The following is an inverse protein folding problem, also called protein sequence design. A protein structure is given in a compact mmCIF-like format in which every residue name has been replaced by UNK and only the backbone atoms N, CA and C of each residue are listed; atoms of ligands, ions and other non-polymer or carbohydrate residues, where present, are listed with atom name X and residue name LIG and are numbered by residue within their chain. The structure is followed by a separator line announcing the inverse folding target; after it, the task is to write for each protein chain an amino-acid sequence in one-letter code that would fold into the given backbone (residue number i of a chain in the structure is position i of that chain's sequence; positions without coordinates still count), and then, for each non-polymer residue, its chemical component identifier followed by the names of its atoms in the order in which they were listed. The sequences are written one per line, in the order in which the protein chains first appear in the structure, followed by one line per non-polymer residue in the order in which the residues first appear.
data_IF_177965176763
#
_entry.id   IF_177965176763
#
_cell.length_a   1.000
_cell.length_b   1.000
_cell.length_c   1.000
_cell.angle_alpha   90.00
_cell.angle_beta   90.00
_cell.angle_gamma   90.00
#
_symmetry.space_group_name_H-M   'P 1'
#
loop_
_entity.id
_entity.type
_entity.pdbx_description
1 polymer ?
#
# COMPACT_ATOMS: atom_id res chain seq x y z
N UNK A 1 19.40 -7.26 12.21
CA UNK A 1 20.16 -6.12 11.34
C UNK A 1 19.90 -6.51 9.67
N UNK A 2 19.30 -5.27 8.53
CA UNK A 2 19.54 -5.64 7.66
C UNK A 2 20.70 -6.21 6.56
N UNK A 3 20.40 -7.38 5.66
CA UNK A 3 21.41 -7.15 5.06
C UNK A 3 21.40 -6.80 3.73
N UNK A 4 22.61 -5.25 3.66
CA UNK A 4 22.76 -4.37 2.62
C UNK A 4 22.65 -5.17 1.41
N UNK A 5 23.39 -6.15 1.30
CA UNK A 5 24.07 -7.11 0.20
C UNK A 5 22.14 -7.40 -0.41
N UNK A 6 21.18 -7.90 0.03
CA UNK A 6 20.22 -8.13 -0.43
C UNK A 6 19.01 -7.29 -1.16
N UNK A 7 19.64 -5.15 -0.92
CA UNK A 7 19.51 -4.44 -1.28
C UNK A 7 19.27 -4.49 -2.91
N UNK A 8 18.70 -3.74 -3.54
CA UNK A 8 19.55 -3.39 -5.11
C UNK A 8 19.82 -2.19 -4.63
N UNK A 9 21.14 -2.26 -5.59
CA UNK A 9 22.02 -1.69 -5.81
C UNK A 9 21.82 -0.20 -6.38
N UNK A 10 20.61 0.00 -7.30
CA UNK A 10 20.53 1.41 -7.94
C UNK A 10 19.50 1.52 -7.03
N UNK A 11 18.84 1.20 -6.08
CA UNK A 11 18.05 2.04 -4.93
C UNK A 11 18.99 2.51 -4.00
N UNK A 12 20.18 2.29 -3.00
CA UNK A 12 21.10 2.30 -2.75
C UNK A 12 21.82 3.48 -3.23
N UNK A 13 22.09 3.62 -4.80
CA UNK A 13 22.55 4.75 -5.64
C UNK A 13 21.72 6.27 -5.59
N UNK A 14 20.35 5.96 -5.60
CA UNK A 14 19.61 6.81 -5.59
C UNK A 14 19.11 7.83 -3.80
N UNK A 15 19.20 7.07 -2.94
CA UNK A 15 19.32 7.31 -1.63
C UNK A 15 20.64 8.08 -1.33
N UNK A 16 21.99 7.53 -2.01
CA UNK A 16 23.18 8.35 -1.62
C UNK A 16 22.81 9.69 -2.62
N UNK A 17 22.71 9.51 -3.59
CA UNK A 17 22.99 11.08 -4.66
C UNK A 17 21.61 11.92 -3.91
N UNK A 18 20.69 11.39 -3.01
CA UNK A 18 19.59 12.17 -3.05
C UNK A 18 20.43 12.71 -1.51
N UNK A 19 20.74 11.84 -0.61
CA UNK A 19 21.30 12.54 0.57
C UNK A 19 22.84 13.78 0.03
N UNK A 20 23.73 12.98 -0.64
CA UNK A 20 24.68 14.28 -1.13
C UNK A 20 24.06 15.45 -1.63
N UNK A 21 23.39 15.82 -2.29
CA UNK A 21 22.32 16.68 -2.87
C UNK A 21 21.45 17.81 -1.45
N UNK A 22 21.73 17.43 -0.07
CA UNK A 22 21.23 17.51 1.41
C UNK A 22 19.90 17.41 1.49
N UNK A 23 19.31 16.24 1.02
CA UNK A 23 17.82 15.59 1.42
C UNK A 23 17.60 14.06 1.93
N UNK A 24 17.02 14.61 2.76
CA UNK A 24 16.57 13.13 3.34
C UNK A 24 16.04 12.09 2.75
N UNK A 25 16.96 10.76 2.98
CA UNK A 25 16.06 9.60 1.59
C UNK A 25 16.13 8.47 2.93
N UNK A 26 15.41 7.52 2.61
CA UNK A 26 15.27 5.96 3.05
C UNK A 26 14.25 5.13 2.35
N UNK A 27 15.00 3.63 2.25
CA UNK A 27 13.72 3.22 1.85
C UNK A 27 12.96 2.77 2.72
N UNK A 28 11.71 2.52 2.22
CA UNK A 28 10.11 2.53 2.93
C UNK A 28 9.36 1.15 2.91
N UNK A 29 8.73 1.20 3.74
CA UNK A 29 7.36 0.54 3.77
C UNK A 29 8.00 -1.16 3.82
N UNK A 30 7.41 -1.57 2.41
CA UNK A 30 7.16 -3.20 2.32
C UNK A 30 8.49 -4.05 1.98
N UNK A 31 9.19 -3.27 1.77
CA UNK A 31 10.55 -3.72 1.62
C UNK A 31 11.63 -4.05 2.96
N UNK A 32 11.32 -2.68 3.52
CA UNK A 32 12.02 -2.39 4.71
C UNK A 32 11.66 -3.75 6.10
N UNK A 33 10.12 -4.17 5.92
CA UNK A 33 8.93 -4.86 6.75
C UNK A 33 9.70 -6.27 5.89
N UNK A 34 9.90 -6.21 4.82
CA UNK A 34 10.06 -7.83 4.22
C UNK A 34 11.79 -8.35 4.69
N UNK A 35 12.54 -7.61 4.26
CA UNK A 35 14.44 -7.30 4.67
C UNK A 35 14.25 -7.77 6.09
N UNK A 36 13.03 -6.98 7.17
CA UNK A 36 13.44 -7.56 8.74
C UNK A 36 12.72 -9.05 8.93
N UNK A 37 11.83 -9.25 8.20
CA UNK A 37 11.66 -10.59 8.30
C UNK A 37 12.04 -11.91 7.81
N UNK A 38 13.32 -11.50 7.02
CA UNK A 38 14.15 -12.24 6.16
C UNK A 38 13.19 -12.64 4.64
N UNK A 39 12.40 -12.50 4.21
CA UNK A 39 12.08 -12.36 3.27
C UNK A 39 12.47 -11.49 2.19
N UNK A 40 12.47 -11.84 0.80
CA UNK A 40 13.02 -10.79 -0.22
C UNK A 40 12.02 -10.01 -0.72
N UNK A 41 12.47 -8.76 -1.24
CA UNK A 41 11.23 -7.81 -1.13
C UNK A 41 11.29 -7.88 -2.81
N UNK A 42 9.78 -7.85 -3.44
CA UNK A 42 9.52 -7.91 -5.03
C UNK A 42 10.27 -6.10 -5.00
N UNK A 43 10.08 -5.27 -4.85
CA UNK A 43 10.26 -4.07 -4.73
C UNK A 43 11.08 -3.04 -4.01
N UNK A 44 12.00 -1.70 -4.10
CA UNK A 44 12.05 -1.19 -3.49
C UNK A 44 11.70 0.63 -3.53
N UNK A 45 10.87 0.59 -2.58
CA UNK A 45 10.17 2.06 -2.62
C UNK A 45 11.48 2.87 -1.52
N UNK A 46 11.37 4.20 -1.89
CA UNK A 46 12.11 5.35 -1.37
C UNK A 46 11.25 6.25 -1.29
N UNK A 47 11.45 6.91 0.14
CA UNK A 47 10.48 8.44 0.74
C UNK A 47 11.84 9.29 1.00
N UNK A 48 11.48 10.45 0.58
CA UNK A 48 12.55 11.49 0.30
C UNK A 48 11.78 12.92 1.27
N UNK A 49 12.62 13.78 1.44
CA UNK A 49 12.15 15.15 2.20
C UNK A 49 11.93 16.11 0.59
N UNK A 50 12.69 15.53 -0.65
CA UNK A 50 12.98 16.18 -1.55
C UNK A 50 11.14 16.31 -2.67
N UNK A 51 11.12 17.06 -3.02
CA UNK A 51 9.83 17.22 -4.09
C UNK A 51 9.98 16.80 -5.01
N UNK A 52 8.53 16.59 -6.11
CA UNK A 52 9.05 15.45 -7.15
C UNK A 52 10.05 16.29 -7.97
N UNK A 53 9.67 17.44 -8.02
CA UNK A 53 10.37 18.40 -9.09
C UNK A 53 12.30 18.51 -8.83
N UNK A 54 12.02 18.55 -7.28
CA UNK A 54 13.43 18.43 -6.99
C UNK A 54 14.27 17.08 -7.23
N UNK A 55 13.82 15.58 -7.13
CA UNK A 55 13.58 14.45 -7.22
C UNK A 55 13.96 14.66 -9.20
N UNK A 56 12.97 15.13 -10.05
CA UNK A 56 13.24 14.93 -10.97
C UNK A 56 14.68 16.05 -12.04
N UNK A 57 14.69 17.04 -11.09
CA UNK A 57 16.40 17.97 -11.23
C UNK A 57 17.59 17.15 -11.07
N UNK A 58 17.13 16.05 -10.11
CA UNK A 58 18.75 15.60 -9.67
C UNK A 58 19.05 14.13 -10.23
N UNK A 59 17.69 13.85 -11.14
CA UNK A 59 17.73 12.37 -12.04
C UNK A 59 17.18 12.63 -13.03
N UNK A 60 18.23 12.71 -14.03
CA UNK A 60 17.63 13.24 -15.50
C UNK A 60 16.66 12.01 -15.75
N UNK A 61 17.15 10.74 -16.18
CA UNK A 61 16.14 9.58 -16.50
C UNK A 61 15.55 9.64 -15.35
N UNK A 62 14.79 10.71 -15.22
CA UNK A 62 13.21 10.14 -14.12
C UNK A 62 11.74 10.79 -14.79
N UNK A 63 10.59 10.14 -14.18
CA UNK A 63 9.26 10.94 -14.92
C UNK A 63 8.27 11.25 -13.61
N UNK A 64 7.74 12.30 -13.32
CA UNK A 64 7.14 12.50 -12.26
C UNK A 64 5.64 11.66 -12.81
N UNK A 65 4.52 11.04 -11.86
CA UNK A 65 3.68 10.05 -12.48
C UNK A 65 2.41 10.72 -10.85
N UNK A 66 1.40 10.22 -11.52
CA UNK A 66 0.36 10.72 -10.69
C UNK A 66 -0.47 11.90 -10.70
N UNK A 67 -1.53 12.05 -10.84
CA UNK A 67 -2.38 13.40 -10.70
C UNK A 67 -2.63 13.25 -9.46
N UNK A 68 -3.16 12.74 -8.32
CA UNK A 68 -3.69 12.81 -7.03
C UNK A 68 -2.66 12.56 -5.91
N UNK A 69 -1.73 11.48 -6.36
CA UNK A 69 -0.36 11.11 -6.06
C UNK A 69 0.68 11.29 -6.27
N UNK A 70 1.67 12.52 -6.27
CA UNK A 70 2.62 12.89 -7.08
C UNK A 70 3.73 11.80 -6.63
N UNK A 71 4.47 10.95 -7.35
CA UNK A 71 5.58 10.09 -7.08
C UNK A 71 6.34 10.55 -8.34
N UNK A 72 8.06 9.94 -7.93
CA UNK A 72 8.77 9.67 -9.21
C UNK A 72 9.27 8.63 -9.68
N UNK A 73 8.98 8.05 -10.85
CA UNK A 73 10.13 6.80 -11.38
C UNK A 73 11.10 7.32 -11.71
N UNK A 74 12.12 6.68 -10.76
CA UNK A 74 13.65 6.80 -11.56
C UNK A 74 14.37 5.68 -12.32
N UNK A 75 14.72 5.66 -13.36
CA UNK A 75 14.84 4.76 -14.59
C UNK A 75 16.70 4.96 -14.31
N UNK A 76 17.16 3.27 -14.37
CA UNK A 76 18.22 2.48 -14.82
C UNK A 76 18.22 1.32 -15.47
N UNK A 77 18.44 1.84 -16.92
CA UNK A 77 18.44 0.75 -18.14
C UNK A 77 16.92 -0.39 -17.89
N UNK A 78 16.40 -1.13 -17.08
CA UNK A 78 15.82 -1.83 -17.50
C UNK A 78 15.09 -1.83 -15.71
N UNK A 79 15.66 -1.43 -14.38
CA UNK A 79 15.66 -1.05 -13.67
C UNK A 79 14.49 0.24 -13.24
N UNK A 80 13.63 0.00 -12.50
CA UNK A 80 12.61 1.10 -12.00
C UNK A 80 12.40 1.59 -10.47
N UNK A 81 12.87 2.56 -9.52
CA UNK A 81 12.53 2.81 -8.29
C UNK A 81 11.52 3.88 -8.48
N UNK A 82 10.26 3.92 -7.49
CA UNK A 82 9.66 4.66 -7.03
C UNK A 82 10.49 5.57 -5.89
N UNK A 83 10.02 6.75 -6.12
CA UNK A 83 10.65 7.48 -5.14
C UNK A 83 9.30 8.85 -4.99
N UNK A 84 9.22 8.67 -3.60
CA UNK A 84 7.86 9.63 -3.04
C UNK A 84 7.87 11.07 -1.89
N UNK A 85 7.97 11.85 -2.78
CA UNK A 85 7.80 12.94 -1.53
C UNK A 85 7.50 12.01 -0.11
N UNK A 86 7.94 12.86 1.22
CA UNK A 86 6.64 12.84 2.21
C UNK A 86 5.95 13.54 1.89
N UNK A 87 4.92 13.07 2.89
CA UNK A 87 3.52 13.69 2.85
C UNK A 87 2.79 14.03 4.12
N UNK A 88 2.15 14.90 4.62
CA UNK A 88 1.46 15.27 5.58
C UNK A 88 0.40 14.44 5.70
N UNK A 89 -0.15 14.19 7.48
CA UNK A 89 -1.64 13.78 7.49
C UNK A 89 -2.75 14.32 7.16
N UNK A 90 -3.83 13.79 7.15
CA UNK A 90 -5.51 15.06 7.31
C UNK A 90 -5.52 16.33 8.16
N UNK A 91 -4.47 15.89 9.48
CA UNK A 91 -4.75 17.26 10.59
C UNK A 91 -3.89 18.93 9.92
N UNK A 92 -2.87 18.33 8.57
CA UNK A 92 -2.43 19.49 8.75
C UNK A 92 -3.01 20.59 7.79
N UNK A 93 -4.54 20.56 7.32
CA UNK A 93 -5.41 21.08 7.14
C UNK A 93 -5.58 22.92 6.37
N UNK A 94 -5.08 23.86 7.35
CA UNK A 94 -4.29 24.97 7.04
C UNK A 94 -3.65 25.61 5.61
N UNK A 95 -2.83 24.86 5.03
CA UNK A 95 -2.66 25.08 3.80
C UNK A 95 -3.80 24.59 2.68
N UNK A 96 -4.30 25.47 1.77
CA UNK A 96 -5.16 25.48 0.55
C UNK A 96 -5.11 24.05 -0.35
N UNK A 97 -4.09 23.15 -0.22
CA UNK A 97 -3.97 22.31 -1.15
C UNK A 97 -4.00 20.97 -1.61
N UNK A 98 -4.78 20.64 -0.16
CA UNK A 98 -6.00 19.25 0.27
C UNK A 98 -7.20 19.98 -0.44
N UNK A 99 -7.64 19.14 -1.77
CA UNK A 99 -9.21 19.24 -2.02
C UNK A 99 -9.61 17.79 -1.56
N UNK A 100 -10.94 18.36 -1.05
CA UNK A 100 -11.53 17.13 -0.81
C UNK A 100 -13.39 17.47 -1.16
N UNK A 101 -14.27 16.67 -2.05
CA UNK A 101 -15.01 16.41 -2.60
C UNK A 101 -16.40 16.72 -1.86
N UNK A 102 -18.03 16.79 -1.81
CA UNK A 102 -18.91 16.77 -1.01
C UNK A 102 -19.01 15.95 0.15
N UNK A 103 -18.64 14.65 0.01
CA UNK A 103 -18.30 13.43 1.13
C UNK A 103 -17.12 13.56 1.54
N UNK A 104 -16.71 14.46 1.79
CA UNK A 104 -15.36 15.04 2.67
C UNK A 104 -14.11 13.17 2.09
N UNK A 105 -14.14 13.16 1.01
CA UNK A 105 -13.65 11.89 0.08
C UNK A 105 -12.56 13.23 -0.24
N UNK A 106 -11.03 12.50 -0.04
CA UNK A 106 -9.53 13.17 -0.91
C UNK A 106 -9.95 13.10 -1.91
N UNK A 107 -9.82 14.46 -3.26
CA UNK A 107 -9.23 14.52 -4.09
C UNK A 107 -7.59 14.70 -4.81
N UNK A 108 -7.09 15.40 -4.10
CA UNK A 108 -6.19 15.78 -4.48
C UNK A 108 -5.03 15.59 -2.77
N UNK A 109 -4.11 15.06 -3.08
CA UNK A 109 -3.17 14.86 -1.22
C UNK A 109 -1.80 15.21 -1.64
N UNK A 110 -1.20 16.69 -2.30
CA UNK A 110 0.12 16.87 -2.72
C UNK A 110 0.45 17.87 -1.70
N UNK A 111 0.32 17.63 -0.09
CA UNK A 111 0.71 18.14 0.72
C UNK A 111 1.91 17.67 1.09
N UNK A 112 3.08 18.07 1.31
CA UNK A 112 4.56 17.81 1.95
C UNK A 112 4.52 17.61 3.45
N UNK A 113 5.16 16.98 3.91
CA UNK A 113 5.53 16.97 5.10
C UNK A 113 6.74 16.39 5.49
N UNK A 114 7.13 16.11 6.49
CA UNK A 114 8.39 15.50 7.36
C UNK A 114 7.82 13.74 7.14
N UNK A 115 9.06 13.19 8.09
CA UNK A 115 9.11 11.45 8.09
C UNK A 115 8.40 11.39 9.06
N UNK A 116 7.91 12.41 10.06
CA UNK A 116 7.07 11.64 11.25
C UNK A 116 5.55 11.93 10.80
N UNK A 117 5.24 12.82 10.27
CA UNK A 117 4.01 12.93 9.69
C UNK A 117 3.78 11.84 8.28
N UNK A 118 4.95 11.42 7.73
CA UNK A 118 4.79 10.74 7.01
C UNK A 118 4.45 9.10 7.49
N UNK A 119 5.31 8.82 8.47
CA UNK A 119 4.90 7.73 9.48
C UNK A 119 3.60 7.85 9.89
N UNK A 120 2.79 8.68 10.64
CA UNK A 120 1.67 8.32 11.00
C UNK A 120 0.60 8.30 10.29
N UNK A 121 0.43 8.88 8.61
CA UNK A 121 -0.10 8.69 7.64
C UNK A 121 -0.71 7.65 7.63
N UNK A 122 0.30 6.21 7.59
CA UNK A 122 0.21 4.81 6.95
C UNK A 122 -0.83 4.13 7.37
N UNK A 123 -0.50 2.82 7.33
CA UNK A 123 -2.08 2.08 7.84
C UNK A 123 -1.46 1.09 8.76
N UNK A 124 -0.06 0.67 9.00
CA UNK A 124 -0.02 -0.75 10.02
C UNK A 124 1.94 0.28 10.33
N UNK A 125 2.13 -0.59 11.51
CA UNK A 125 3.47 0.04 12.18
C UNK A 125 4.15 -0.89 11.84
N UNK A 126 4.07 -1.89 11.45
CA UNK A 126 5.16 -2.66 10.30
C UNK A 126 5.33 -2.23 8.87
N UNK A 127 4.33 -1.70 8.43
CA UNK A 127 4.75 -0.52 7.32
C UNK A 127 5.11 0.26 7.40
N UNK A 128 5.38 1.52 8.37
CA UNK A 128 6.19 2.84 9.18
C UNK A 128 7.50 2.35 9.09
N UNK A 129 8.58 1.93 8.99
CA UNK A 129 9.85 1.55 9.05
C UNK A 129 10.27 2.44 7.55
N UNK A 130 11.09 2.81 8.12
CA UNK A 130 12.54 3.81 7.04
C UNK A 130 13.71 3.21 7.48
N UNK A 131 14.54 2.71 6.28
CA UNK A 131 15.88 2.23 6.59
C UNK A 131 16.74 2.80 5.83
N UNK A 132 17.96 3.45 6.41
CA UNK A 132 18.85 4.69 5.82
C UNK A 132 20.23 2.93 5.31
N UNK A 133 20.63 2.45 4.35
CA UNK A 133 21.69 1.80 4.03
C UNK A 133 22.71 2.07 4.07
N UNK A 134 23.25 3.54 3.96
CA UNK A 134 24.69 4.51 4.06
C UNK A 134 25.38 4.44 5.77
N UNK A 135 23.69 4.60 6.73
CA UNK A 135 23.98 4.83 7.89
C UNK A 135 23.92 3.70 8.68
N UNK A 136 22.93 2.53 7.74
CA UNK A 136 22.56 1.36 8.58
C UNK A 136 21.40 1.52 9.96
N UNK A 137 20.59 2.65 9.75
CA UNK A 137 19.90 3.36 10.96
C UNK A 137 18.41 2.50 10.14
N UNK A 138 17.90 2.59 10.87
CA UNK A 138 15.94 2.24 11.22
C UNK A 138 15.55 3.37 11.93
N UNK A 139 14.43 3.92 11.36
CA UNK A 139 13.41 4.74 11.90
C UNK A 139 12.08 4.99 11.27
N UNK A 140 11.49 5.77 12.21
CA UNK A 140 9.67 5.63 11.71
C UNK A 140 9.13 5.36 13.23
N UNK A 141 7.95 4.48 12.88
CA UNK A 141 6.94 4.19 14.02
C UNK A 141 8.24 3.57 15.06
N UNK A 142 7.58 3.60 16.54
CA UNK A 142 8.50 3.63 17.73
C UNK A 142 7.92 2.09 17.54
N UNK A 143 7.13 1.49 17.38
CA UNK A 143 6.70 0.24 17.91
C UNK A 143 6.74 -0.48 16.87
N UNK A 144 7.62 0.10 15.51
CA UNK A 144 7.09 -1.13 14.32
C UNK A 144 7.95 -2.74 14.40
N UNK A 145 9.28 -1.95 14.83
CA UNK A 145 10.60 -3.03 15.06
C UNK A 145 9.79 -4.10 16.23
N UNK A 146 8.90 -3.56 17.12
CA UNK A 146 8.39 -4.41 18.33
C UNK A 146 7.67 -5.44 17.57
N UNK A 147 6.35 -4.96 17.23
CA UNK A 147 5.43 -5.75 16.70
C UNK A 147 5.74 -6.95 14.95
N UNK A 148 6.67 -6.05 14.65
CA UNK A 148 7.66 -7.34 13.46
C UNK A 148 8.50 -8.63 14.47
N UNK A 149 8.40 -8.77 15.92
CA UNK A 149 9.39 -9.11 16.54
C UNK A 149 8.25 -9.93 17.18
N UNK A 150 7.16 -9.39 17.50
CA UNK A 150 5.87 -9.99 18.42
C UNK A 150 5.10 -10.73 16.99
N UNK A 151 5.16 -10.72 16.07
CA UNK A 151 4.78 -11.09 14.95
C UNK A 151 2.97 -10.64 14.61
N UNK A 152 2.87 -9.26 14.81
CA UNK A 152 1.65 -8.85 14.95
C UNK A 152 1.54 -7.34 13.83
N UNK A 153 0.11 -7.74 13.26
CA UNK A 153 -0.74 -6.43 12.18
C UNK A 153 -1.01 -4.99 13.46
N UNK A 154 -0.25 -4.50 13.77
CA UNK A 154 -1.48 -3.20 14.77
C UNK A 154 -1.58 -2.38 14.14
N UNK A 155 -2.61 -1.12 13.75
CA UNK A 155 -2.87 -0.01 13.37
C UNK A 155 -1.87 1.02 13.99
N UNK A 156 -1.68 1.82 13.24
CA UNK A 156 -1.56 3.41 13.30
C UNK A 156 -2.36 4.27 13.86
N UNK A 157 -2.46 4.74 14.74
CA UNK A 157 -3.39 5.49 15.47
C UNK A 157 -4.88 4.57 15.91
N UNK A 158 -5.89 4.84 16.11
CA UNK A 158 -7.42 3.80 16.40
C UNK A 158 -7.68 3.46 14.80
N UNK A 159 -8.19 2.15 14.74
CA UNK A 159 -8.33 1.11 13.57
C UNK A 159 -9.71 2.03 13.34
N UNK A 160 -10.80 1.84 14.00
CA UNK A 160 -11.86 2.25 13.73
C UNK A 160 -12.21 3.56 12.96
N UNK A 161 -11.72 4.80 13.55
CA UNK A 161 -11.18 6.33 12.55
C UNK A 161 -10.44 5.36 11.34
N UNK A 162 -9.28 4.86 11.49
CA UNK A 162 -8.79 4.83 10.23
C UNK A 162 -9.28 4.09 9.34
N UNK A 163 -10.41 2.79 9.57
CA UNK A 163 -10.97 2.19 8.69
C UNK A 163 -12.21 2.81 8.11
N UNK A 164 -12.50 3.58 8.70
CA UNK A 164 -13.58 4.60 8.22
C UNK A 164 -12.96 5.90 7.15
N UNK A 165 -11.68 6.45 7.62
CA UNK A 165 -11.57 6.99 6.66
C UNK A 165 -10.71 6.26 5.17
N UNK A 166 -10.49 5.10 5.52
CA UNK A 166 -10.30 3.74 4.44
C UNK A 166 -10.63 2.50 4.70
N UNK A 167 -11.45 1.93 4.37
CA UNK A 167 -12.20 0.52 4.29
C UNK A 167 -11.09 -0.30 3.67
N UNK A 168 -10.30 -0.40 3.04
CA UNK A 168 -9.39 -0.74 2.37
C UNK A 168 -8.26 -1.60 2.83
N UNK A 169 -8.01 -0.80 3.98
CA UNK A 169 -7.26 -1.04 5.11
C UNK A 169 -7.44 -2.54 5.94
N UNK A 170 -8.53 -3.03 6.06
CA UNK A 170 -9.24 -4.24 6.33
C UNK A 170 -9.04 -5.52 5.60
N UNK A 171 -8.85 -5.02 4.30
CA UNK A 171 -8.28 -6.04 3.62
C UNK A 171 -6.75 -6.35 3.04
N UNK A 172 -6.25 -4.77 3.49
CA UNK A 172 -4.56 -5.05 3.60
C UNK A 172 -4.31 -5.57 4.47
N UNK A 173 -5.09 -5.45 6.05
CA UNK A 173 -4.47 -6.33 6.95
C UNK A 173 -4.66 -7.82 7.51
N UNK A 174 -5.84 -7.97 6.31
CA UNK A 174 -5.93 -9.50 6.36
C UNK A 174 -4.76 -10.47 5.28
N UNK A 175 -4.60 -9.46 4.33
CA UNK A 175 -2.99 -10.28 2.83
C UNK A 175 -2.05 -10.07 3.99
N UNK A 176 -1.86 -8.53 4.51
CA UNK A 176 -0.02 -8.60 5.14
C UNK A 176 -0.06 -9.53 6.45
N UNK A 177 -1.09 -10.19 7.01
CA UNK A 177 -1.17 -11.21 8.56
C UNK A 177 -1.02 -12.45 7.91
N UNK A 178 -1.50 -12.62 6.37
CA UNK A 178 -1.45 -13.73 5.53
C UNK A 178 0.15 -14.36 5.50
N UNK A 179 0.53 -13.10 4.18
CA UNK A 179 1.96 -12.81 3.94
C UNK A 179 3.10 -13.13 4.83
N UNK A 180 2.44 -12.74 5.96
CA UNK A 180 3.91 -12.54 6.76
C UNK A 180 3.70 -13.75 8.39
N UNK A 181 2.86 -14.18 8.05
CA UNK A 181 2.51 -15.26 9.11
C UNK A 181 1.86 -14.40 10.64
N UNK A 182 1.46 -13.32 10.21
CA UNK A 182 1.60 -12.10 11.63
C UNK A 182 -0.29 -12.62 12.06
N UNK A 183 -0.03 -12.37 13.34
CA UNK A 183 -1.55 -12.16 14.00
C UNK A 183 -2.04 -10.72 13.84
N UNK A 184 -3.38 -10.78 13.49
CA UNK A 184 -3.94 -9.08 13.40
C UNK A 184 -4.66 -9.36 14.97
N UNK A 185 -4.17 -8.07 15.64
CA UNK A 185 -4.56 -7.23 16.74
C UNK A 185 -5.76 -7.42 16.78
N UNK A 186 -6.45 -7.31 18.07
CA UNK A 186 -7.84 -7.98 18.52
C UNK A 186 -8.31 -6.13 18.35
N UNK A 187 -8.01 -5.09 18.73
CA UNK A 187 -8.59 -3.71 18.17
C UNK A 187 -8.48 -3.41 16.51
N UNK A 188 -7.79 -3.98 15.94
CA UNK A 188 -8.16 -4.70 14.54
C UNK A 188 -9.16 -5.45 14.10
N UNK A 189 -9.36 -6.49 15.01
CA UNK A 189 -10.33 -7.09 14.20
C UNK A 189 -11.52 -6.80 14.62
N UNK A 190 -11.81 -5.90 15.90
CA UNK A 190 -12.88 -4.85 15.78
C UNK A 190 -13.57 -4.38 15.08
N UNK A 191 -12.37 -3.43 14.42
CA UNK A 191 -12.77 -2.85 13.65
C UNK A 191 -13.00 -3.38 12.42
N UNK A 192 -12.69 -4.02 11.98
CA UNK A 192 -13.43 -5.13 10.56
C UNK A 192 -14.81 -5.65 10.81
N UNK A 193 -15.07 -5.91 11.97
CA UNK A 193 -16.38 -6.08 12.24
C UNK A 193 -17.03 -5.29 12.25
N UNK A 194 -16.79 -4.18 13.10
CA UNK A 194 -17.59 -2.83 12.99
C UNK A 194 -17.70 -1.91 11.53
N UNK A 195 -16.99 -2.01 10.65
CA UNK A 195 -16.46 -0.79 9.28
C UNK A 195 -16.22 -1.81 8.57
N UNK A 196 -16.31 -2.92 8.14
CA UNK A 196 -16.20 -3.88 7.18
C UNK A 196 -17.27 -3.73 6.33
N UNK A 197 -18.35 -3.22 6.35
CA UNK A 197 -19.09 -3.03 5.48
C UNK A 197 -19.48 -1.49 4.57
N UNK A 198 -18.36 -0.98 4.98
CA UNK A 198 -17.70 0.69 4.00
C UNK A 198 -16.96 -0.07 2.86
N UNK A 199 -16.38 -1.02 3.15
CA UNK A 199 -16.33 -1.83 1.60
C UNK A 199 -17.32 -1.57 0.45
N UNK A 200 -18.89 -1.59 1.14
CA UNK A 200 -19.44 -1.21 -0.42
C UNK A 200 -19.23 0.05 -0.98
N UNK A 201 -18.49 0.63 -0.30
CA UNK A 201 -18.91 2.48 -0.81
C UNK A 201 -17.30 2.46 -1.56
N UNK A 202 -16.55 1.71 -1.53
CA UNK A 202 -15.38 1.91 -2.31
C UNK A 202 -15.62 1.56 -3.80
N UNK A 203 -14.78 2.47 -4.62
CA UNK A 203 -14.81 2.18 -5.72
C UNK A 203 -14.57 0.76 -6.45
N UNK A 204 -15.16 0.46 -7.66
CA UNK A 204 -14.81 -1.00 -8.00
C UNK A 204 -13.22 -1.44 -8.90
N UNK A 205 -12.38 -0.43 -9.73
CA UNK A 205 -11.64 -0.50 -9.98
C UNK A 205 -10.65 -0.69 -8.31
N UNK A 206 -10.73 0.57 -7.62
CA UNK A 206 -10.09 0.08 -6.15
C UNK A 206 -10.23 -1.08 -5.45
N UNK A 207 -11.51 -1.91 -5.74
CA UNK A 207 -11.19 -3.24 -4.68
C UNK A 207 -10.91 -4.35 -5.73
N UNK A 208 -10.60 -4.31 -7.18
CA UNK A 208 -10.46 -5.09 -7.97
C UNK A 208 -8.91 -5.12 -7.46
N UNK A 209 -8.14 -3.73 -7.55
CA UNK A 209 -6.50 -3.49 -7.58
C UNK A 209 -6.16 -4.46 -6.58
N UNK A 210 -6.90 -4.47 -5.29
CA UNK A 210 -6.58 -4.85 -3.94
C UNK A 210 -6.67 -6.77 -3.87
N UNK A 211 -8.18 -6.81 -4.66
CA UNK A 211 -8.37 -7.85 -4.75
C UNK A 211 -6.90 -8.98 -5.91
N UNK A 212 -6.43 -8.00 -6.86
CA UNK A 212 -5.53 -8.33 -7.45
C UNK A 212 -4.20 -8.81 -6.44
N UNK A 213 -3.77 -8.58 -6.09
CA UNK A 213 -3.07 -7.96 -4.99
C UNK A 213 -3.08 -9.55 -3.74
N UNK A 214 -4.25 -9.71 -3.24
CA UNK A 214 -4.74 -10.67 -2.79
C UNK A 214 -4.97 -11.96 -3.27
N UNK A 215 -5.36 -12.08 -4.45
CA UNK A 215 -5.69 -13.60 -5.03
C UNK A 215 -4.40 -14.03 -6.25
N UNK A 216 -3.36 -12.84 -6.36
CA UNK A 216 -2.39 -13.24 -7.28
C UNK A 216 -1.18 -13.31 -6.38
N UNK A 217 -1.04 -13.25 -5.11
CA UNK A 217 0.27 -13.16 -3.72
C UNK A 217 0.43 -14.92 -4.07
N UNK A 218 0.05 -15.77 -4.46
CA UNK A 218 0.14 -17.33 -4.51
C UNK A 218 0.04 -17.92 -3.04
N UNK A 219 -1.16 -16.84 -2.35
CA UNK A 219 -2.11 -17.43 -1.03
C UNK A 219 -3.31 -17.49 -0.78
N UNK A 220 -3.61 -17.24 -2.53
CA UNK A 220 -5.43 -17.50 -2.52
C UNK A 220 -6.17 -18.12 -1.62
N UNK A 221 -6.10 -19.00 -1.59
CA UNK A 221 -7.02 -19.58 -0.07
C UNK A 221 -7.17 -19.50 0.93
N UNK A 222 -5.78 -19.44 1.34
CA UNK A 222 -5.71 -18.65 3.17
C UNK A 222 -6.41 -17.00 3.11
N UNK A 223 -6.11 -16.43 2.19
CA UNK A 223 -6.59 -15.06 2.16
C UNK A 223 -8.21 -15.03 1.87
N UNK A 224 -8.88 -16.01 1.20
CA UNK A 224 -9.96 -15.86 1.05
C UNK A 224 -10.83 -16.75 2.37
N UNK A 225 -10.59 -17.92 2.82
CA UNK A 225 -10.46 -18.19 3.90
C UNK A 225 -10.99 -17.42 5.22
N UNK A 226 -10.02 -16.42 5.40
CA UNK A 226 -9.03 -15.54 6.18
C UNK A 226 -10.63 -14.09 5.55
N UNK A 227 -10.75 -13.63 4.69
CA UNK A 227 -11.53 -12.98 4.41
C UNK A 227 -13.26 -13.36 4.23
N UNK A 228 -13.46 -14.84 4.37
CA UNK A 228 -15.05 -15.37 4.71
C UNK A 228 -15.08 -14.95 5.82
N UNK A 229 -14.45 -15.65 7.32
CA UNK A 229 -13.73 -15.59 8.77
C UNK A 229 -14.37 -14.16 8.97
N UNK A 230 -14.28 -13.09 8.58
CA UNK A 230 -14.63 -11.84 8.71
C UNK A 230 -15.63 -11.42 8.06
N UNK A 231 -16.63 -12.03 6.92
CA UNK A 231 -17.57 -11.11 6.34
C UNK A 231 -17.28 -10.49 5.10
N UNK A 232 -15.78 -10.45 5.33
CA UNK A 232 -15.61 -9.72 3.83
C UNK A 232 -15.70 -10.09 2.39
N UNK A 233 -15.33 -11.30 2.32
CA UNK A 233 -15.57 -12.23 0.65
C UNK A 233 -16.56 -11.72 0.07
N UNK A 234 -17.97 -10.80 0.21
CA UNK A 234 -18.95 -10.48 -0.21
C UNK A 234 -18.39 -9.29 -0.88
N UNK A 235 -17.60 -8.74 -0.22
CA UNK A 235 -17.59 -7.16 -1.33
C UNK A 235 -16.50 -7.64 -1.92
N UNK A 236 -15.54 -8.51 -2.32
CA UNK A 236 -15.23 -8.87 -3.38
C UNK A 236 -15.17 -9.96 -4.36
N UNK A 237 -16.24 -10.66 -4.14
CA UNK A 237 -16.55 -11.79 -5.12
C UNK A 237 -18.05 -11.80 -5.06
N UNK A 238 -18.90 -11.34 -6.15
CA UNK A 238 -20.67 -11.39 -6.04
C UNK A 238 -20.65 -13.17 -6.21
N UNK A 239 -21.85 -13.20 -5.74
CA UNK A 239 -22.14 -14.75 -5.50
C UNK A 239 -23.69 -14.41 -6.70
N UNK A 240 -24.03 -15.93 -7.22
CA UNK A 240 -24.85 -16.28 -7.95
C UNK A 240 -25.81 -15.15 -8.51
N UNK A 241 -26.50 -15.04 -7.02
CA UNK A 241 -27.77 -14.08 -6.78
C UNK A 241 -27.68 -12.52 -6.83
N UNK A 242 -26.64 -12.21 -7.69
CA UNK A 242 -25.94 -11.04 -7.61
C UNK A 242 -25.82 -10.47 -9.32
N UNK A 243 -25.70 -12.01 -10.32
CA UNK A 243 -25.42 -11.98 -11.30
C UNK A 243 -26.31 -11.41 -12.42
N UNK A 244 -27.51 -10.98 -11.87
CA UNK A 244 -28.55 -10.60 -12.86
C UNK A 244 -28.66 -9.53 -13.15
N UNK A 245 -27.74 -8.52 -12.28
CA UNK A 245 -27.40 -6.94 -12.04
C UNK A 245 -26.33 -6.73 -12.98
N UNK A 246 -25.25 -7.58 -13.20
CA UNK A 246 -24.15 -7.33 -13.83
C UNK A 246 -24.40 -7.30 -15.47
N UNK A 247 -25.04 -8.11 -16.02
CA UNK A 247 -25.69 -8.80 -16.97
C UNK A 247 -26.18 -7.35 -17.78
N UNK A 248 -27.23 -6.31 -17.12
CA UNK A 248 -27.52 -5.50 -17.56
C UNK A 248 -27.11 -4.08 -18.15
N UNK A 249 -25.60 -3.77 -17.36
CA UNK A 249 -24.91 -2.64 -18.03
C UNK A 249 -23.38 -3.24 -19.10
N UNK A 250 -23.88 -2.76 -20.21
CA UNK A 250 -22.48 -3.02 -21.17
C UNK A 250 -21.20 -2.54 -21.13
N UNK A 251 -21.49 -1.05 -20.77
CA UNK A 251 -20.39 -0.16 -20.14
C UNK A 251 -19.46 -0.68 -19.24
N UNK A 252 -19.90 -1.58 -18.35
CA UNK A 252 -18.43 -2.63 -17.31
C UNK A 252 -17.78 -3.54 -18.16
N UNK A 253 -18.23 -3.81 -19.14
CA UNK A 253 -17.40 -5.07 -20.44
C UNK A 253 -16.35 -4.63 -21.03
N UNK A 254 -16.35 -3.12 -21.31
CA UNK A 254 -15.34 -2.79 -22.21
C UNK A 254 -13.81 -2.34 -21.45
N UNK A 255 -14.08 -2.25 -20.23
CA UNK A 255 -12.95 -1.77 -19.05
C UNK A 255 -12.58 -3.32 -18.75
N UNK A 256 -13.22 -4.45 -18.54
CA UNK A 256 -12.79 -5.90 -18.11
C UNK A 256 -11.79 -6.01 -19.43
N UNK A 257 -12.22 -5.88 -20.48
CA UNK A 257 -11.46 -6.52 -22.11
C UNK A 257 -10.09 -6.26 -21.79
N UNK A 258 -9.77 -5.01 -21.67
CA UNK A 258 -8.82 -4.86 -21.65
C UNK A 258 -7.35 -5.44 -20.64
N UNK A 259 -7.83 -5.77 -19.64
CA UNK A 259 -6.76 -6.45 -18.75
C UNK A 259 -7.61 -7.89 -19.07
N UNK A 260 -8.27 -8.69 -19.54
CA UNK A 260 -8.82 -9.98 -19.72
C UNK A 260 -7.61 -11.33 -20.09
N UNK A 261 -6.04 -10.80 -20.03
CA UNK A 261 -5.43 -11.74 -19.92
C UNK A 261 -4.80 -12.83 -18.29
N UNK A 262 -5.35 -11.46 -17.49
CA UNK A 262 -4.84 -11.80 -16.33
C UNK A 262 -6.27 -12.17 -15.54
N UNK A 263 -7.39 -11.72 -15.84
CA UNK A 263 -8.48 -12.11 -15.22
C UNK A 263 -9.16 -13.62 -15.30
N UNK A 264 -8.78 -13.84 -16.90
CA UNK A 264 -9.23 -15.30 -16.63
C UNK A 264 -8.64 -16.33 -16.21
N UNK A 265 -7.60 -16.21 -15.82
CA UNK A 265 -6.87 -17.06 -14.84
C UNK A 265 -7.64 -17.31 -13.56
N UNK A 266 -7.83 -16.21 -13.00
CA UNK A 266 -8.67 -16.44 -11.48
C UNK A 266 -9.84 -17.00 -11.43
N UNK A 267 -10.73 -16.72 -12.78
CA UNK A 267 -12.32 -17.03 -12.94
C UNK A 267 -12.21 -18.67 -13.10
N UNK A 268 -10.92 -18.77 -13.92
CA UNK A 268 -11.05 -21.07 -13.51
C UNK A 268 -10.61 -21.20 -12.59
N UNK A 269 -9.82 -20.80 -11.38
CA UNK A 269 -9.45 -21.41 -10.49
C UNK A 269 -10.47 -21.04 -9.04
N UNK A 270 -11.16 -20.25 -9.20
CA UNK A 270 -12.93 -20.10 -8.68
C UNK A 270 -13.67 -21.00 -8.81
N UNK A 271 -13.74 -21.05 -10.44
CA UNK A 271 -15.43 -21.72 -11.05
C UNK A 271 -15.13 -23.48 -11.41
N UNK A 272 -13.92 -23.37 -11.28
CA UNK A 272 -13.62 -24.93 -12.05
C UNK A 272 -13.43 -26.43 -11.11
N UNK A 273 -14.65 -26.92 -10.90
CA UNK A 273 -14.99 -28.39 -10.57
C UNK A 273 -16.59 -28.59 -11.14
N UNK A 274 -16.20 -28.98 -12.64
CA UNK A 274 -17.59 -29.97 -12.78
C UNK A 274 -16.71 -30.79 -13.15
#
# INVERSE_FOLDING_TARGET
MIDNKKINKFAISIIKDLQENNFQAYLVGGCVRDLMCGLEPKDFDIATDATPEQVRKTFKASRIIGRRFKLVHVFNRSELIEVATFRSGEDSSNNGNLIKDTSGKIIRDNIWGDLEQDTYRRDFTVNALYYCPISQKIVGHKDGMKHIHEKSIVSIGDPVKRFSEDPVRSLRAIRFSNKLNFKIDKDIKEAIYEKGHLLSDISNARLFDEFCKIFLSGMAEKNFNKLSSYGLSKYLISTDSERSEFTRNPVSYTHLRAHETRGNLVCRLVGGKK
#
